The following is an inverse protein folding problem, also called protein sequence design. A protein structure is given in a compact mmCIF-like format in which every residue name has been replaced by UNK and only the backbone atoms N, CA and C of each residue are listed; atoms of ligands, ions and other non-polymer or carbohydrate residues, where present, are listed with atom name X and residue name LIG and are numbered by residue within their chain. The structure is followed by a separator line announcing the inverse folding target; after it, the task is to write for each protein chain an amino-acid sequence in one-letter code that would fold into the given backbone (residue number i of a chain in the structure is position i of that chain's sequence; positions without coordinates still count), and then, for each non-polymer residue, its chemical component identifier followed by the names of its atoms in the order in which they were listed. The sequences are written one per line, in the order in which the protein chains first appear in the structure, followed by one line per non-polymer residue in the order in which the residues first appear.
data_IF_728356506852
#
_entry.id   IF_728356506852
#
_cell.length_a   1.000
_cell.length_b   1.000
_cell.length_c   1.000
_cell.angle_alpha   90.00
_cell.angle_beta   90.00
_cell.angle_gamma   90.00
#
_symmetry.space_group_name_H-M   'P 1'
#
loop_
_entity.id
_entity.type
_entity.pdbx_description
1 polymer ?
#
# COMPACT_ATOMS: atom_id res chain seq x y z
N UNK A 1 8.43 8.75 -5.62
CA UNK A 1 9.32 10.06 -5.13
C UNK A 1 9.63 11.02 -6.63
N UNK A 2 9.87 10.85 -7.61
CA UNK A 2 10.05 11.59 -8.79
C UNK A 2 9.10 12.79 -8.93
N UNK A 3 7.86 12.95 -8.57
CA UNK A 3 6.97 13.81 -8.54
C UNK A 3 7.25 15.10 -7.71
N UNK A 4 7.93 14.95 -6.43
CA UNK A 4 8.78 15.99 -5.78
C UNK A 4 10.02 16.77 -6.57
N UNK A 5 9.93 16.01 -7.67
CA UNK A 5 11.36 16.39 -7.67
C UNK A 5 11.15 16.94 -9.40
N UNK A 6 10.97 16.45 -10.16
CA UNK A 6 10.40 16.67 -11.06
C UNK A 6 9.16 17.11 -11.78
N UNK A 7 8.13 17.33 -11.25
CA UNK A 7 6.36 17.64 -11.41
C UNK A 7 5.88 18.78 -10.33
N UNK A 8 6.63 19.87 -10.29
CA UNK A 8 6.06 20.67 -8.97
C UNK A 8 4.48 20.92 -9.25
N UNK A 9 4.12 21.38 -10.17
CA UNK A 9 3.00 21.70 -10.45
C UNK A 9 1.75 20.85 -10.11
N UNK A 10 2.09 19.81 -10.80
CA UNK A 10 1.07 18.56 -10.28
C UNK A 10 0.97 18.64 -9.07
N UNK A 11 1.67 18.82 -8.19
CA UNK A 11 1.92 18.48 -6.92
C UNK A 11 1.20 19.67 -6.00
N UNK A 12 1.89 20.63 -6.69
CA UNK A 12 0.93 21.89 -5.64
C UNK A 12 -0.47 22.08 -6.24
N UNK A 13 -0.91 21.42 -7.25
CA UNK A 13 -2.67 21.60 -7.68
C UNK A 13 -3.09 20.20 -6.71
N UNK A 14 -2.29 19.25 -6.72
CA UNK A 14 -3.06 18.26 -5.85
C UNK A 14 -2.76 18.47 -4.42
N UNK A 15 -1.79 18.70 -3.80
CA UNK A 15 -1.53 18.79 -2.06
C UNK A 15 -0.93 20.12 -1.50
N UNK A 16 -1.48 21.16 -2.40
CA UNK A 16 -1.30 22.56 -1.69
C UNK A 16 -2.36 22.61 -0.62
N UNK A 17 -1.84 23.05 0.28
CA UNK A 17 -2.66 23.17 1.79
C UNK A 17 -2.72 24.43 2.06
N UNK A 18 -2.08 25.37 1.27
CA UNK A 18 -2.33 26.55 1.43
C UNK A 18 -3.43 27.34 1.60
N UNK A 19 -4.03 28.37 2.66
CA UNK A 19 -5.24 28.54 3.05
C UNK A 19 -6.13 27.41 4.25
N UNK A 20 -5.73 26.40 4.03
CA UNK A 20 -6.44 25.09 5.00
C UNK A 20 -5.97 25.07 6.11
N UNK A 21 -6.95 25.41 6.86
CA UNK A 21 -6.93 25.62 8.54
C UNK A 21 -7.09 23.73 8.96
N UNK A 22 -6.14 22.97 9.26
CA UNK A 22 -6.51 21.55 10.00
C UNK A 22 -7.22 21.92 11.42
N UNK A 23 -8.12 23.17 12.12
CA UNK A 23 -8.35 22.99 13.19
C UNK A 23 -10.13 23.31 12.94
N UNK A 24 -10.66 23.60 11.87
CA UNK A 24 -11.47 24.04 11.36
C UNK A 24 -12.66 22.67 10.89
N UNK A 25 -12.15 21.47 11.04
CA UNK A 25 -12.97 20.37 11.27
C UNK A 25 -12.68 19.61 12.68
N UNK A 26 -13.21 19.88 13.24
CA UNK A 26 -13.45 18.92 14.99
C UNK A 26 -12.48 17.62 14.45
N UNK A 27 -11.41 17.93 15.40
CA UNK A 27 -11.26 16.26 16.12
C UNK A 27 -12.25 15.24 16.09
N UNK A 28 -13.11 15.29 16.53
CA UNK A 28 -14.14 13.99 16.86
C UNK A 28 -14.85 13.64 15.51
N UNK A 29 -14.26 14.53 14.23
CA UNK A 29 -15.26 14.19 12.90
C UNK A 29 -14.20 13.44 12.24
N UNK A 30 -13.23 13.59 12.41
CA UNK A 30 -11.86 12.47 11.77
C UNK A 30 -11.31 11.22 12.76
N UNK A 31 -11.74 11.36 14.02
CA UNK A 31 -11.79 10.03 14.82
C UNK A 31 -12.62 9.17 14.21
N UNK A 32 -11.63 7.46 14.02
CA UNK A 32 -12.56 6.55 13.69
C UNK A 32 -12.42 5.53 14.88
N UNK A 33 -12.23 5.61 16.10
CA UNK A 33 -11.46 4.90 17.33
C UNK A 33 -12.01 3.60 17.07
N UNK A 34 -12.85 3.15 16.84
CA UNK A 34 -13.48 1.45 16.95
C UNK A 34 -12.89 1.43 15.69
N UNK A 35 -13.14 1.72 14.78
CA UNK A 35 -12.69 0.90 13.33
C UNK A 35 -11.02 0.65 13.72
N UNK A 36 -10.54 1.82 14.45
CA UNK A 36 -9.27 1.65 14.42
C UNK A 36 -8.76 0.36 15.37
N UNK A 37 -9.48 0.41 16.85
CA UNK A 37 -8.96 -0.46 17.54
C UNK A 37 -9.38 -1.73 16.87
N UNK A 38 -10.51 -2.07 15.69
CA UNK A 38 -10.72 -3.28 15.24
C UNK A 38 -9.86 -4.11 14.60
N UNK A 39 -9.12 -2.59 13.38
CA UNK A 39 -8.03 -2.60 12.92
C UNK A 39 -6.74 -3.49 13.54
N UNK A 40 -5.97 -2.77 14.39
CA UNK A 40 -5.17 -2.95 15.33
C UNK A 40 -5.08 -4.65 15.86
N UNK A 41 -6.26 -4.42 16.50
CA UNK A 41 -6.76 -5.86 17.04
C UNK A 41 -6.64 -7.30 16.23
N UNK A 42 -6.60 -7.20 15.18
CA UNK A 42 -6.87 -7.79 13.71
C UNK A 42 -5.17 -8.17 13.35
N UNK A 43 -4.70 -6.69 13.38
CA UNK A 43 -2.79 -7.09 12.93
C UNK A 43 -2.39 -7.94 13.86
N UNK A 44 -3.10 -7.63 15.32
CA UNK A 44 -1.76 -8.31 16.63
C UNK A 44 -2.40 -9.75 16.12
N UNK A 45 -3.78 -10.12 15.49
CA UNK A 45 -3.92 -11.63 15.16
C UNK A 45 -3.41 -11.96 13.83
N UNK A 46 -3.34 -11.72 13.39
CA UNK A 46 -2.88 -12.33 11.55
C UNK A 46 -1.30 -12.11 11.13
N UNK A 47 -0.62 -11.11 12.03
CA UNK A 47 0.64 -11.16 12.29
C UNK A 47 1.40 -12.60 12.59
N UNK A 48 1.16 -13.12 13.47
CA UNK A 48 1.76 -14.33 14.04
C UNK A 48 0.96 -15.39 13.23
N UNK A 49 0.00 -15.53 12.54
CA UNK A 49 -0.31 -16.54 11.72
C UNK A 49 0.48 -16.80 10.02
N UNK A 50 1.45 -15.35 9.99
CA UNK A 50 2.20 -15.43 9.08
C UNK A 50 3.49 -16.64 9.47
N UNK A 51 3.81 -16.33 10.20
CA UNK A 51 5.22 -17.35 10.76
C UNK A 51 5.23 -18.74 10.59
N UNK A 52 4.03 -19.69 11.40
CA UNK A 52 3.91 -21.07 10.69
C UNK A 52 3.64 -21.55 9.25
N UNK A 53 2.92 -20.61 8.50
CA UNK A 53 2.77 -20.46 7.20
C UNK A 53 4.51 -20.20 6.34
N UNK A 54 5.30 -19.62 6.84
CA UNK A 54 6.20 -19.05 6.53
C UNK A 54 7.47 -20.14 6.23
N UNK A 55 7.44 -21.05 7.74
CA UNK A 55 7.93 -21.83 7.94
C UNK A 55 7.94 -23.15 7.34
N UNK A 56 6.46 -23.22 7.24
CA UNK A 56 5.74 -24.57 6.28
C UNK A 56 6.78 -24.47 4.65
N UNK A 57 6.37 -23.41 4.53
CA UNK A 57 6.87 -22.99 2.93
C UNK A 57 8.57 -23.04 2.80
N UNK A 58 9.22 -22.94 3.63
CA UNK A 58 11.04 -23.36 4.09
C UNK A 58 11.38 -23.97 4.21
N UNK A 59 10.25 -25.23 4.76
CA UNK A 59 11.00 -26.32 4.80
C UNK A 59 10.23 -27.60 3.93
N UNK A 60 9.55 -27.08 3.09
CA UNK A 60 9.25 -27.60 1.79
C UNK A 60 9.54 -26.94 0.51
N UNK A 61 10.67 -26.06 0.29
CA UNK A 61 11.45 -25.32 -0.36
C UNK A 61 12.17 -25.83 -1.60
N UNK A 62 12.50 -27.35 -0.85
CA UNK A 62 13.56 -28.42 -2.03
C UNK A 62 12.41 -28.70 -3.03
N UNK A 63 11.29 -28.67 -2.83
CA UNK A 63 10.27 -29.78 -3.43
C UNK A 63 10.10 -29.05 -4.78
N UNK A 64 9.44 -27.67 -4.32
CA UNK A 64 8.87 -27.25 -5.56
C UNK A 64 9.44 -25.84 -5.15
N UNK A 65 10.19 -25.26 -6.42
CA UNK A 65 10.47 -23.68 -6.62
C UNK A 65 9.27 -22.91 -6.33
N UNK A 66 7.79 -23.38 -6.45
CA UNK A 66 6.70 -22.37 -6.27
C UNK A 66 6.95 -22.05 -4.92
N UNK A 67 7.38 -22.46 -3.95
CA UNK A 67 7.33 -22.20 -2.37
C UNK A 67 8.20 -21.53 -1.86
N UNK A 68 8.72 -20.87 -3.18
CA UNK A 68 9.88 -19.82 -2.75
C UNK A 68 9.25 -18.37 -2.86
N UNK A 69 8.00 -18.10 -4.59
CA UNK A 69 7.40 -17.43 -4.63
C UNK A 69 6.23 -17.05 -3.35
N UNK A 70 5.81 -18.10 -2.88
CA UNK A 70 4.83 -18.34 -1.80
C UNK A 70 5.48 -17.51 -0.88
N UNK A 71 6.92 -18.16 -0.23
CA UNK A 71 7.77 -17.55 1.08
C UNK A 71 7.91 -15.84 0.61
N UNK A 72 8.09 -15.53 -0.63
CA UNK A 72 8.14 -13.82 -1.22
C UNK A 72 6.68 -12.86 -1.19
N UNK A 73 5.50 -13.99 -1.37
CA UNK A 73 4.76 -13.35 -1.05
C UNK A 73 4.45 -13.36 0.24
N UNK A 74 4.04 -14.29 1.20
CA UNK A 74 4.23 -13.86 2.70
C UNK A 74 5.02 -13.29 3.23
N UNK A 75 6.16 -12.60 2.50
CA UNK A 75 7.02 -11.62 3.27
C UNK A 75 6.58 -10.15 2.86
N UNK A 76 6.17 -10.10 1.76
CA UNK A 76 5.22 -9.14 1.09
C UNK A 76 3.80 -8.36 1.99
N UNK A 77 3.13 -9.35 2.53
CA UNK A 77 1.56 -9.62 3.08
C UNK A 77 2.13 -9.20 4.66
N UNK A 78 3.18 -9.65 5.15
CA UNK A 78 3.22 -8.95 5.99
C UNK A 78 4.31 -7.68 6.44
N UNK A 79 4.68 -7.39 5.51
CA UNK A 79 5.32 -5.87 5.33
C UNK A 79 3.95 -4.85 5.29
N UNK A 80 2.93 -5.29 3.74
CA UNK A 80 1.56 -4.44 3.50
C UNK A 80 0.42 -4.42 4.53
N UNK A 81 0.91 -5.21 5.20
CA UNK A 81 -0.14 -5.96 6.34
C UNK A 81 0.01 -4.54 7.61
N UNK A 82 1.57 -4.01 7.66
CA UNK A 82 1.34 -2.98 8.70
C UNK A 82 1.26 -1.85 7.99
N UNK A 83 0.40 -0.99 7.09
CA UNK A 83 -0.12 -0.33 6.69
C UNK A 83 -1.36 0.31 7.40
N UNK A 84 -2.89 -0.59 6.66
CA UNK A 84 -3.80 -0.76 7.46
C UNK A 84 -3.99 -1.27 8.55
N UNK A 85 -3.24 -2.03 9.17
CA UNK A 85 -3.29 -2.39 11.09
C UNK A 85 -2.85 -1.27 11.54
N UNK A 86 -1.77 -0.91 11.77
CA UNK A 86 -0.69 -0.32 12.27
C UNK A 86 -0.57 1.18 12.04
N UNK A 87 -0.42 1.27 11.03
CA UNK A 87 -0.03 2.70 10.20
C UNK A 87 -1.38 3.46 10.46
N UNK A 88 -2.48 3.10 9.81
CA UNK A 88 -4.12 3.19 9.48
C UNK A 88 -4.71 3.49 10.83
N UNK A 89 -4.30 2.57 11.64
CA UNK A 89 -5.36 2.63 13.05
C UNK A 89 -4.56 3.64 13.75
N UNK A 90 -3.35 4.03 14.63
CA UNK A 90 -2.40 5.15 14.64
C UNK A 90 -3.24 6.64 13.94
N UNK A 91 -3.50 6.62 12.55
CA UNK A 91 -3.69 7.69 11.85
C UNK A 91 -5.37 7.85 12.34
N UNK A 92 -6.37 6.82 12.77
CA UNK A 92 -7.40 6.62 12.64
C UNK A 92 -7.69 7.46 13.89
N UNK A 93 -6.69 6.98 14.98
CA UNK A 93 -7.18 6.89 16.93
C UNK A 93 -6.07 8.93 16.62
N UNK A 94 -5.81 9.31 15.49
CA UNK A 94 -4.70 10.63 16.06
C UNK A 94 -6.39 11.46 15.59
N UNK A 95 -6.80 11.39 14.28
CA UNK A 95 -7.28 12.01 13.41
C UNK A 95 -6.48 12.82 12.09
N UNK A 96 -5.02 11.88 11.83
CA UNK A 96 -3.95 12.90 11.00
C UNK A 96 -4.58 12.58 9.71
N UNK A 97 -4.59 14.10 9.19
CA UNK A 97 -5.06 14.64 7.98
C UNK A 97 -3.66 14.83 7.07
N UNK A 98 -3.13 14.76 5.82
CA UNK A 98 -2.37 14.93 4.85
C UNK A 98 -1.79 16.38 5.67
N UNK A 99 -2.58 17.42 5.50
CA UNK A 99 -2.00 18.97 5.81
C UNK A 99 -1.40 18.93 7.27
N UNK A 100 -1.76 18.35 8.14
CA UNK A 100 -1.15 18.10 9.66
C UNK A 100 -0.34 17.44 9.41
N UNK A 101 -0.16 16.53 8.99
CA UNK A 101 2.00 15.90 8.61
C UNK A 101 2.03 15.38 7.17
N UNK A 102 2.40 16.09 6.61
CA UNK A 102 2.08 15.90 5.04
C UNK A 102 3.76 14.94 4.56
N UNK A 103 4.46 14.98 5.39
CA UNK A 103 6.24 14.09 5.13
C UNK A 103 5.55 12.77 5.65
N UNK A 104 4.71 12.51 6.44
CA UNK A 104 4.50 11.17 7.53
C UNK A 104 3.40 10.57 6.42
N UNK A 105 2.34 11.35 6.27
CA UNK A 105 1.93 10.32 5.65
C UNK A 105 1.85 10.10 3.96
N UNK A 106 2.78 10.87 3.23
CA UNK A 106 3.31 10.53 2.27
C UNK A 106 4.10 8.94 1.89
N UNK A 107 5.15 9.46 2.78
CA UNK A 107 6.08 8.14 3.24
C UNK A 107 5.43 6.93 3.41
N UNK A 108 4.36 7.07 4.09
CA UNK A 108 3.54 5.63 4.18
C UNK A 108 2.75 5.26 3.45
N UNK A 109 2.12 6.41 2.86
CA UNK A 109 1.39 6.04 1.31
C UNK A 109 2.02 4.99 0.04
N UNK A 110 3.15 6.03 -0.04
CA UNK A 110 4.57 5.57 -0.75
C UNK A 110 5.03 4.02 -0.72
N UNK A 111 5.47 4.07 0.61
CA UNK A 111 5.68 2.68 1.16
C UNK A 111 4.58 1.67 0.83
N UNK A 112 3.39 1.85 1.44
CA UNK A 112 2.54 1.20 1.39
C UNK A 112 1.91 1.01 -0.05
N UNK A 113 1.80 1.44 -1.20
CA UNK A 113 1.67 1.45 -2.76
C UNK A 113 2.70 0.52 -2.96
N UNK A 114 3.78 0.72 -3.10
CA UNK A 114 4.85 -0.04 -3.26
C UNK A 114 4.59 -1.41 -3.13
N UNK A 115 4.89 -1.90 -1.93
CA UNK A 115 4.62 -3.23 -1.13
C UNK A 115 2.51 -3.85 -2.03
N UNK A 116 1.64 -3.14 -1.79
CA UNK A 116 0.68 -3.69 -2.85
C UNK A 116 0.63 -3.60 -4.04
N UNK A 117 1.95 -2.92 -4.93
CA UNK A 117 1.72 -3.47 -6.23
C UNK A 117 2.56 -4.45 -6.50
N UNK A 118 3.27 -4.71 -5.88
CA UNK A 118 4.33 -5.93 -5.80
C UNK A 118 3.51 -6.80 -5.40
N UNK A 119 2.47 -6.83 -4.03
CA UNK A 119 1.99 -8.43 -3.95
C UNK A 119 0.63 -9.10 -4.87
N UNK A 120 0.30 -7.56 -5.36
CA UNK A 120 -0.85 -8.36 -6.50
C UNK A 120 -0.13 -8.82 -7.69
N UNK A 121 0.88 -8.30 -7.53
CA UNK A 121 1.91 -8.84 -9.52
C UNK A 121 2.29 -10.14 -9.07
N UNK A 122 2.85 -10.66 -7.84
CA UNK A 122 3.31 -11.66 -7.38
C UNK A 122 2.01 -12.93 -7.29
N UNK A 123 0.81 -12.15 -7.14
CA UNK A 123 -0.29 -13.35 -6.56
C UNK A 123 -1.08 -13.44 -7.97
N UNK A 124 -0.94 -12.97 -9.20
CA UNK A 124 -0.97 -12.76 -10.39
C UNK A 124 -0.06 -14.15 -11.41
N UNK A 125 0.80 -13.89 -10.97
CA UNK A 125 2.49 -14.97 -10.92
C UNK A 125 1.98 -16.25 -10.40
N UNK A 126 1.86 -16.34 -9.10
CA UNK A 126 1.24 -17.47 -8.42
C UNK A 126 0.02 -18.29 -9.24
N UNK A 127 -1.20 -17.37 -9.48
CA UNK A 127 -2.17 -17.86 -10.16
C UNK A 127 -2.10 -18.41 -11.30
N UNK A 128 -1.32 -17.54 -12.23
CA UNK A 128 -0.56 -17.94 -13.58
C UNK A 128 0.30 -19.37 -13.36
N UNK A 129 0.93 -19.48 -12.38
CA UNK A 129 1.74 -20.76 -12.20
C UNK A 129 0.99 -22.00 -11.77
N UNK A 130 -0.19 -22.00 -11.08
CA UNK A 130 -1.35 -23.14 -11.02
C UNK A 130 -2.19 -23.20 -12.20
N UNK A 131 -2.53 -22.66 -13.05
CA UNK A 131 -3.19 -22.37 -13.95
C UNK A 131 -2.37 -23.33 -14.93
N UNK A 132 -0.96 -22.97 -15.19
CA UNK A 132 -0.07 -23.75 -16.17
C UNK A 132 0.51 -25.32 -15.54
N UNK A 133 0.44 -25.38 -14.08
CA UNK A 133 0.98 -26.34 -13.86
C UNK A 133 -0.49 -27.68 -13.79
N UNK A 134 -1.31 -27.01 -13.69
CA UNK A 134 -2.82 -27.93 -14.57
C UNK A 134 -2.87 -27.92 -15.03
N UNK A 135 -2.73 -27.33 -16.66
CA UNK A 135 -3.28 -27.57 -17.87
C UNK A 135 -1.84 -28.15 -18.28
N UNK A 136 -0.70 -27.56 -18.66
CA UNK A 136 0.70 -27.66 -18.88
C UNK A 136 1.60 -28.33 -18.11
N UNK A 137 1.67 -29.16 -17.75
CA UNK A 137 3.08 -29.91 -16.53
C UNK A 137 4.00 -29.57 -17.01
N UNK A 138 4.44 -29.80 -18.12
CA UNK A 138 5.80 -29.52 -19.12
C UNK A 138 6.01 -28.25 -19.27
N UNK A 139 5.03 -27.42 -19.43
CA UNK A 139 5.48 -26.29 -20.24
C UNK A 139 5.78 -25.27 -18.26
N UNK A 140 4.99 -25.33 -17.79
CA UNK A 140 5.34 -25.50 -16.03
C UNK A 140 6.79 -25.79 -15.79
N UNK A 141 6.93 -26.81 -15.88
CA UNK A 141 8.57 -27.09 -15.43
C UNK A 141 9.56 -25.86 -16.21
N UNK A 142 9.19 -25.68 -17.23
CA UNK A 142 10.06 -24.83 -18.08
C UNK A 142 9.82 -23.18 -17.79
N UNK A 143 9.36 -22.82 -17.54
CA UNK A 143 9.08 -21.67 -17.18
C UNK A 143 9.14 -20.98 -15.67
N UNK A 144 9.18 -22.20 -14.54
CA UNK A 144 8.82 -21.70 -12.92
C UNK A 144 10.30 -22.78 -12.45
N UNK A 145 10.82 -23.20 -13.00
CA UNK A 145 11.45 -24.46 -12.68
C UNK A 145 12.85 -23.86 -12.45
N UNK A 146 13.48 -24.13 -11.45
CA UNK A 146 14.78 -23.69 -11.14
C UNK A 146 14.80 -22.39 -10.74
N UNK A 147 16.29 -21.47 -11.00
CA UNK A 147 16.40 -20.09 -10.74
C UNK A 147 15.52 -19.20 -11.58
N UNK A 148 15.00 -20.24 -12.36
CA UNK A 148 13.77 -18.80 -12.93
C UNK A 148 12.89 -18.30 -12.12
N UNK A 149 12.34 -18.66 -11.32
CA UNK A 149 11.88 -18.38 -10.10
C UNK A 149 11.99 -16.76 -9.96
N UNK A 150 13.20 -16.65 -9.31
CA UNK A 150 14.19 -15.49 -9.02
C UNK A 150 13.42 -14.34 -10.15
N UNK A 151 13.58 -14.70 -11.15
CA UNK A 151 12.96 -13.78 -12.28
C UNK A 151 12.13 -13.16 -12.61
N UNK A 152 10.98 -13.81 -12.09
CA UNK A 152 9.62 -13.42 -11.66
C UNK A 152 9.85 -12.54 -10.84
N UNK A 153 10.09 -13.19 -9.51
CA UNK A 153 10.46 -12.17 -8.39
C UNK A 153 10.95 -10.92 -8.31
N UNK A 154 11.83 -10.66 -9.09
CA UNK A 154 12.84 -9.17 -9.45
C UNK A 154 11.86 -8.66 -10.36
N UNK A 155 10.89 -9.16 -11.31
CA UNK A 155 10.42 -8.50 -12.21
C UNK A 155 8.89 -7.94 -11.44
N UNK A 156 8.41 -9.08 -10.11
CA UNK A 156 7.28 -8.30 -9.08
C UNK A 156 8.10 -6.75 -8.48
N UNK A 157 9.08 -7.01 -7.86
CA UNK A 157 9.39 -6.48 -7.43
C UNK A 157 10.03 -4.55 -8.17
N UNK A 158 10.56 -4.99 -9.22
CA UNK A 158 10.80 -4.22 -10.42
C UNK A 158 9.52 -3.31 -10.59
N UNK A 159 8.12 -4.04 -10.87
CA UNK A 159 6.94 -3.67 -10.82
C UNK A 159 6.65 -2.80 -9.83
N UNK A 160 6.76 -2.82 -8.55
CA UNK A 160 6.76 -2.21 -7.36
C UNK A 160 7.28 -1.21 -7.26
N UNK A 161 8.97 -1.02 -7.52
CA UNK A 161 9.58 -0.38 -7.84
C UNK A 161 9.47 0.98 -8.64
N UNK A 162 8.70 0.57 -10.21
CA UNK A 162 8.03 1.64 -11.16
C UNK A 162 6.68 2.45 -10.23
N UNK A 163 5.69 1.90 -9.38
CA UNK A 163 4.78 2.40 -8.79
C UNK A 163 5.33 3.56 -7.83
N UNK A 164 6.56 2.79 -6.97
CA UNK A 164 7.29 3.66 -6.04
C UNK A 164 7.78 5.09 -7.06
N UNK A 165 8.11 5.45 -7.65
CA UNK A 165 9.03 5.90 -8.47
C UNK A 165 8.23 7.17 -9.09
N UNK A 166 7.00 6.64 -9.87
CA UNK A 166 6.18 7.29 -10.98
C UNK A 166 4.79 7.16 -10.84
N UNK A 167 4.58 6.70 -9.83
CA UNK A 167 2.92 6.94 -9.08
C UNK A 167 2.55 7.70 -8.53
N UNK A 168 1.47 8.90 -8.04
CA UNK A 168 0.79 9.04 -7.31
C UNK A 168 0.71 8.28 -5.84
N UNK A 169 0.98 8.28 -4.70
CA UNK A 169 0.56 7.77 -3.50
C UNK A 169 -0.88 7.85 -2.77
N UNK A 170 -1.43 6.82 -2.49
CA UNK A 170 -2.65 6.84 -1.87
C UNK A 170 -1.99 7.47 -0.60
N UNK A 171 -3.01 8.28 -0.12
CA UNK A 171 -2.64 9.12 1.08
C UNK A 171 -3.66 8.73 1.90
N UNK A 172 -4.09 8.26 3.41
CA UNK A 172 -4.79 7.90 4.08
C UNK A 172 -5.71 9.73 4.78
N UNK A 173 -6.95 9.55 4.37
CA UNK A 173 -7.69 10.91 4.74
C UNK A 173 -8.67 10.62 6.56
N UNK A 174 -7.95 11.19 7.42
CA UNK A 174 -9.13 10.69 8.85
C UNK A 174 -10.54 11.20 8.71
N UNK A 175 -10.75 12.22 7.73
CA UNK A 175 -11.97 12.84 7.37
C UNK A 175 -12.98 11.70 6.48
N UNK A 176 -12.78 10.95 6.03
CA UNK A 176 -13.76 9.74 4.98
C UNK A 176 -13.16 8.48 5.87
N UNK A 177 -12.28 8.21 6.68
CA UNK A 177 -11.57 6.87 7.02
C UNK A 177 -11.53 6.46 6.01
N UNK A 178 -10.34 6.62 4.75
CA UNK A 178 -10.07 5.98 3.64
C UNK A 178 -8.88 6.17 2.75
N UNK A 179 -7.84 5.38 2.22
CA UNK A 179 -6.95 6.01 1.17
C UNK A 179 -7.37 6.65 0.23
N UNK A 180 -6.77 7.77 -0.07
CA UNK A 180 -7.33 8.66 -1.65
C UNK A 180 -6.34 8.76 -2.04
N UNK A 181 -6.75 9.15 -3.83
CA UNK A 181 -5.58 9.72 -4.69
C UNK A 181 -5.34 11.25 -4.52
N UNK A 182 -6.67 12.12 -3.48
CA UNK A 182 -7.01 13.47 -3.18
C UNK A 182 -7.10 13.35 -1.84
N UNK A 183 -6.16 13.47 -1.18
CA UNK A 183 -6.16 13.95 0.42
C UNK A 183 -7.18 15.20 0.71
N UNK A 184 -7.06 16.26 -0.35
CA UNK A 184 -8.10 17.03 0.22
C UNK A 184 -9.50 16.80 -0.13
N UNK A 185 -10.44 15.72 -0.40
CA UNK A 185 -11.36 15.65 -0.10
C UNK A 185 -12.05 15.87 1.00
N UNK A 186 -13.33 16.63 1.22
CA UNK A 186 -13.43 17.20 2.54
C UNK A 186 -13.66 18.61 2.85
N UNK A 187 -12.15 19.08 2.47
CA UNK A 187 -11.72 20.83 2.44
C UNK A 187 -12.33 21.08 1.24
N UNK A 188 -12.75 20.48 0.03
CA UNK A 188 -13.42 21.13 -1.25
C UNK A 188 -14.26 21.96 -1.58
N UNK A 189 -15.10 22.31 -0.37
CA UNK A 189 -15.70 23.33 -0.07
C UNK A 189 -15.13 24.92 -0.28
N UNK A 190 -13.94 24.54 0.96
CA UNK A 190 -13.14 26.34 0.95
C UNK A 190 -12.04 26.31 -0.55
N UNK A 191 -12.34 25.13 -1.15
CA UNK A 191 -11.31 25.34 -2.41
C UNK A 191 -12.08 26.18 -3.14
N UNK A 192 -13.52 26.37 -3.42
CA UNK A 192 -13.95 27.41 -4.28
C UNK A 192 -14.69 28.61 -4.27
N UNK A 193 -14.62 28.40 -2.64
CA UNK A 193 -14.79 29.84 -1.94
C UNK A 193 -13.33 30.59 -2.24
N UNK A 194 -12.48 30.23 -1.99
CA UNK A 194 -11.03 30.70 -2.16
C UNK A 194 -10.51 31.09 -3.39
N UNK A 195 -11.04 30.22 -4.52
CA UNK A 195 -10.82 30.76 -5.71
C UNK A 195 -12.08 31.80 -6.20
N UNK A 196 -12.82 31.86 -6.13
CA UNK A 196 -13.96 32.87 -6.09
C UNK A 196 -13.51 34.42 -5.38
N UNK A 197 -12.96 34.76 -4.44
CA UNK A 197 -12.12 35.85 -4.32
C UNK A 197 -11.16 36.12 -4.45
N UNK A 198 -10.47 35.20 -5.48
CA UNK A 198 -9.36 35.62 -5.99
C UNK A 198 -9.66 36.25 -7.69
N UNK A 199 -10.98 36.03 -7.94
CA UNK A 199 -11.36 36.64 -9.37
C UNK A 199 -12.40 38.24 -9.38
#
# INVERSE_FOLDING_TARGET
MEFILWNREEFDRVYNCTGINVDDIPIEQRRYPIAAIICIILGFIYYPLYFPCIYSFWKNRAKNPCYILLIYLSLLDICTLWGPTFAHGFFSLTGVVYCSSPKLTYFVGTAYLFLWAAECSADLILGINRCIEMAFPNISKKLFHNNRIYIWIIFCTLYGIYWLLFRHPYIFNGITFQVLFDPLIGYKTFRIELMAHFD
#
